data_IF_649202088252
#
_entry.id   IF_649202088252
#
_cell.length_a   1.000
_cell.length_b   1.000
_cell.length_c   1.000
_cell.angle_alpha   90.00
_cell.angle_beta   90.00
_cell.angle_gamma   90.00
#
_symmetry.space_group_name_H-M   'P 1'
#
loop_
_entity.id
_entity.type
_entity.pdbx_description
1 polymer ?
#
# COMPACT_ATOMS: atom_id res chain seq x y z
N UNK A 1 -5.37 -15.38 -9.77
CA UNK A 1 -5.97 -14.17 -10.54
C UNK A 1 -7.04 -13.54 -9.28
N UNK A 2 -7.96 -14.11 -8.30
CA UNK A 2 -8.27 -13.45 -7.58
C UNK A 2 -7.41 -12.46 -6.57
N UNK A 3 -6.24 -12.89 -6.30
CA UNK A 3 -5.26 -11.95 -5.22
C UNK A 3 -5.01 -11.16 -5.96
N UNK A 4 -4.66 -10.71 -7.44
CA UNK A 4 -4.26 -9.61 -8.39
C UNK A 4 -5.49 -8.67 -8.00
N UNK A 5 -6.60 -9.27 -8.26
CA UNK A 5 -7.55 -8.52 -8.45
C UNK A 5 -7.80 -7.68 -6.98
N UNK A 6 -7.60 -8.20 -6.30
CA UNK A 6 -7.90 -7.54 -4.81
C UNK A 6 -6.74 -6.38 -4.29
N UNK A 7 -5.79 -6.91 -5.04
CA UNK A 7 -5.11 -5.99 -4.65
C UNK A 7 -4.52 -4.68 -5.20
N UNK A 8 -5.16 -4.44 -6.42
CA UNK A 8 -5.90 -3.50 -7.66
C UNK A 8 -6.94 -2.59 -6.83
N UNK A 9 -7.61 -3.29 -6.33
CA UNK A 9 -8.66 -2.72 -5.68
C UNK A 9 -8.49 -1.79 -4.31
N UNK A 10 -7.72 -2.80 -3.30
CA UNK A 10 -7.37 -1.92 -2.43
C UNK A 10 -5.94 -0.60 -2.25
N UNK A 11 -5.11 -0.59 -3.58
CA UNK A 11 -4.61 0.24 -4.05
C UNK A 11 -5.29 2.09 -4.11
N UNK A 12 -6.22 1.52 -5.14
CA UNK A 12 -7.50 2.33 -5.38
C UNK A 12 -7.78 3.76 -4.30
N UNK A 13 -8.53 2.36 -3.41
CA UNK A 13 -9.29 3.42 -2.13
C UNK A 13 -7.93 3.89 -1.23
N UNK A 14 -7.03 3.47 -1.08
CA UNK A 14 -5.70 4.09 -0.17
C UNK A 14 -5.37 5.07 -0.41
N UNK A 15 -5.42 5.62 -1.81
CA UNK A 15 -5.11 6.52 -2.22
C UNK A 15 -6.27 7.70 -2.31
N UNK A 16 -7.28 7.28 -2.53
CA UNK A 16 -8.34 8.37 -1.99
C UNK A 16 -8.30 8.74 -0.74
N UNK A 17 -8.30 7.60 0.82
CA UNK A 17 -8.25 8.10 2.19
C UNK A 17 -7.06 8.80 1.98
N UNK A 18 -6.05 8.77 1.23
CA UNK A 18 -4.25 9.72 1.78
C UNK A 18 -4.92 11.17 1.04
N UNK A 19 -5.63 11.53 -0.30
CA UNK A 19 -5.52 12.56 -0.31
C UNK A 19 -7.11 13.59 0.29
N UNK A 20 -8.03 12.47 0.83
CA UNK A 20 -9.03 13.41 1.51
C UNK A 20 -8.74 13.27 2.87
N UNK A 21 -7.50 13.34 3.27
CA UNK A 21 -7.39 13.44 4.92
C UNK A 21 -6.45 14.58 4.71
N UNK A 22 -5.49 15.03 3.68
CA UNK A 22 -4.49 15.92 4.03
C UNK A 22 -5.39 17.12 3.80
N UNK A 23 -5.12 18.33 4.81
CA UNK A 23 -5.03 19.99 4.63
C UNK A 23 -4.92 20.24 3.07
N UNK A 24 -5.86 21.34 2.46
CA UNK A 24 -5.76 21.46 0.95
C UNK A 24 -4.67 22.21 0.58
N UNK A 25 -4.00 22.58 1.77
CA UNK A 25 -1.96 24.15 1.51
C UNK A 25 -1.33 22.48 1.24
N UNK A 26 -1.88 21.32 1.99
CA UNK A 26 -0.56 20.22 1.66
C UNK A 26 -1.26 19.12 0.81
N UNK A 27 -1.84 19.09 -0.04
CA UNK A 27 -2.61 17.97 -0.90
C UNK A 27 -1.61 17.73 -1.38
N UNK A 28 -1.43 18.60 -2.37
CA UNK A 28 0.01 17.85 -3.51
C UNK A 28 1.54 17.54 -2.28
N UNK A 29 2.26 18.05 -1.51
CA UNK A 29 2.73 17.09 -0.79
C UNK A 29 2.47 15.95 -0.78
N UNK A 30 1.13 15.34 0.03
CA UNK A 30 0.62 13.98 0.41
C UNK A 30 0.22 14.04 -0.93
N UNK A 31 0.25 13.56 -1.84
CA UNK A 31 -0.21 13.01 -2.80
C UNK A 31 1.21 12.58 -3.79
N UNK A 32 2.44 13.69 -3.35
CA UNK A 32 3.69 12.96 -3.78
C UNK A 32 4.20 12.03 -3.06
N UNK A 33 3.91 12.15 -1.43
CA UNK A 33 4.04 10.97 -1.12
C UNK A 33 4.10 9.28 -1.22
N UNK A 34 2.77 9.30 -1.18
CA UNK A 34 1.43 8.47 -1.65
C UNK A 34 2.38 7.92 -3.26
N UNK A 35 1.97 8.60 -4.10
CA UNK A 35 2.87 8.29 -5.38
C UNK A 35 4.32 7.76 -5.09
N UNK A 36 5.10 8.20 -4.42
CA UNK A 36 6.44 7.37 -4.25
C UNK A 36 6.45 6.75 -3.37
N UNK A 37 5.70 6.01 -2.46
CA UNK A 37 5.50 5.12 -1.30
C UNK A 37 4.69 3.97 -2.18
N UNK A 38 3.97 4.14 -3.35
CA UNK A 38 3.03 3.33 -3.77
C UNK A 38 3.94 2.29 -5.07
N UNK A 39 5.21 3.01 -5.74
CA UNK A 39 6.11 3.25 -6.74
C UNK A 39 7.12 1.98 -5.92
N UNK A 40 7.60 2.44 -4.75
CA UNK A 40 8.71 2.16 -3.88
C UNK A 40 8.22 0.70 -3.26
N UNK A 41 6.71 0.87 -2.82
CA UNK A 41 6.19 -0.74 -2.55
C UNK A 41 5.80 -1.63 -2.97
N UNK A 42 5.57 -1.24 -4.70
CA UNK A 42 5.16 -2.19 -6.05
C UNK A 42 7.13 -2.88 -5.74
N UNK A 43 7.71 -2.14 -6.00
CA UNK A 43 9.11 -2.48 -6.65
C UNK A 43 9.57 -3.37 -5.72
N UNK A 44 9.42 -3.00 -4.32
CA UNK A 44 10.30 -3.80 -2.80
C UNK A 44 9.29 -5.16 -3.00
N UNK A 45 8.12 -5.37 -3.45
CA UNK A 45 7.56 -6.49 -3.49
C UNK A 45 7.79 -7.02 -4.46
N UNK A 46 8.30 -6.80 -5.38
CA UNK A 46 8.20 -7.52 -6.90
C UNK A 46 10.00 -8.20 -6.47
N UNK A 47 10.79 -7.22 -5.72
CA UNK A 47 12.09 -7.73 -5.09
C UNK A 47 12.31 -9.06 -4.52
N UNK A 48 11.68 -8.72 -3.35
CA UNK A 48 11.27 -9.54 -2.16
C UNK A 48 10.65 -10.87 -2.54
N UNK A 49 9.19 -11.17 -3.45
CA UNK A 49 8.78 -11.83 -3.77
C UNK A 49 9.82 -12.91 -4.79
N UNK A 50 10.37 -12.04 -5.52
CA UNK A 50 10.99 -12.53 -6.95
C UNK A 50 12.07 -13.53 -6.22
N UNK A 51 13.12 -12.75 -5.32
CA UNK A 51 14.64 -12.96 -4.70
C UNK A 51 13.93 -14.66 -4.13
N UNK A 52 12.64 -14.92 -3.23
CA UNK A 52 12.69 -15.58 -2.38
C UNK A 52 11.64 -16.68 -3.35
N UNK A 53 11.23 -16.42 -4.41
CA UNK A 53 10.66 -17.53 -5.05
C UNK A 53 11.74 -18.00 -5.57
N UNK A 54 13.04 -17.01 -6.86
CA UNK A 54 13.90 -17.79 -6.94
C UNK A 54 15.00 -18.54 -6.19
N UNK A 55 15.03 -18.29 -4.89
CA UNK A 55 15.92 -18.75 -4.03
C UNK A 55 15.33 -20.70 -3.71
N UNK A 56 14.13 -20.60 -3.72
CA UNK A 56 13.13 -21.73 -3.69
C UNK A 56 13.10 -22.54 -4.96
N UNK A 57 12.88 -22.25 -5.85
CA UNK A 57 13.11 -22.73 -6.83
C UNK A 57 14.66 -23.49 -6.98
N UNK A 58 15.64 -22.64 -6.98
CA UNK A 58 17.11 -22.79 -6.72
C UNK A 58 17.44 -24.34 -5.94
N UNK A 59 16.21 -24.35 -4.73
CA UNK A 59 16.88 -25.26 -3.84
C UNK A 59 16.29 -26.51 -3.85
N UNK A 60 14.95 -26.10 -4.19
CA UNK A 60 14.07 -27.37 -4.24
C UNK A 60 14.38 -28.45 -6.01
N UNK A 61 15.05 -27.52 -6.68
CA UNK A 61 15.87 -28.05 -8.13
C UNK A 61 16.74 -28.99 -7.71
N UNK A 62 17.52 -27.92 -6.83
CA UNK A 62 18.81 -29.22 -6.69
C UNK A 62 18.47 -30.13 -5.84
N UNK A 63 17.63 -29.76 -4.57
CA UNK A 63 17.54 -31.24 -3.72
C UNK A 63 16.71 -32.71 -4.11
N UNK A 64 15.99 -32.12 -5.46
CA UNK A 64 15.43 -33.22 -6.33
C UNK A 64 16.18 -33.31 -7.99
N UNK A 65 17.34 -32.97 -8.41
CA UNK A 65 17.64 -33.06 -9.48
C UNK A 65 18.20 -34.84 -10.15
N UNK A 66 17.73 -35.04 -11.26
CA UNK A 66 17.61 -36.69 -11.56
C UNK A 66 18.98 -36.80 -11.77
N UNK A 67 19.39 -37.78 -11.45
CA UNK A 67 20.63 -38.28 -11.48
C UNK A 67 21.32 -38.14 -13.10
N UNK A 68 22.58 -38.05 -13.46
CA UNK A 68 23.06 -38.35 -15.15
C UNK A 68 22.65 -36.70 -15.53
N UNK A 69 22.71 -35.79 -15.33
CA UNK A 69 22.97 -34.00 -15.27
C UNK A 69 24.91 -33.87 -14.72
N UNK A 70 24.76 -33.07 -15.69
CA UNK A 70 26.61 -32.61 -15.42
C UNK A 70 26.15 -31.29 -14.36
N UNK A 71 27.62 -30.73 -14.04
CA UNK A 71 27.54 -29.51 -13.19
C UNK A 71 26.70 -28.54 -13.93
N UNK A 72 27.40 -28.06 -15.36
CA UNK A 72 27.27 -27.31 -16.17
C UNK A 72 25.09 -27.64 -16.50
N UNK A 73 25.00 -28.30 -16.48
CA UNK A 73 23.49 -28.40 -16.73
C UNK A 73 22.27 -28.17 -15.70
N UNK A 74 23.25 -28.71 -14.62
CA UNK A 74 22.16 -28.47 -13.61
C UNK A 74 21.95 -27.15 -12.83
N UNK A 75 23.45 -26.15 -13.06
CA UNK A 75 23.39 -25.01 -13.19
C UNK A 75 22.73 -23.99 -13.98
N UNK A 76 22.66 -24.39 -15.36
CA UNK A 76 21.44 -24.12 -16.56
C UNK A 76 20.47 -24.00 -16.02
N UNK A 77 19.74 -25.55 -15.54
CA UNK A 77 18.28 -25.41 -14.84
C UNK A 77 17.95 -25.09 -14.02
N UNK A 78 18.87 -24.45 -13.07
CA UNK A 78 18.43 -23.84 -11.70
C UNK A 78 18.19 -22.56 -11.80
N UNK A 79 19.22 -21.97 -12.93
CA UNK A 79 19.11 -20.20 -12.82
C UNK A 79 17.24 -19.89 -13.29
N UNK A 80 16.44 -20.78 -14.22
CA UNK A 80 15.18 -20.48 -14.50
C UNK A 80 14.03 -21.88 -14.73
N UNK A 81 13.10 -21.30 -14.77
CA UNK A 81 12.34 -23.12 -15.58
C UNK A 81 12.52 -22.78 -16.97
N UNK A 82 12.70 -21.83 -17.96
CA UNK A 82 12.84 -21.61 -19.10
C UNK A 82 14.41 -22.20 -19.25
N UNK A 83 15.43 -22.28 -18.40
CA UNK A 83 16.37 -23.03 -18.78
C UNK A 83 16.53 -24.34 -18.54
N UNK A 84 15.93 -24.52 -17.32
CA UNK A 84 15.73 -26.19 -17.22
C UNK A 84 14.86 -26.73 -18.68
N UNK A 85 13.84 -26.31 -18.94
CA UNK A 85 13.09 -26.69 -20.30
C UNK A 85 14.32 -26.68 -21.52
N UNK A 86 15.03 -25.69 -21.30
CA UNK A 86 16.36 -25.96 -22.58
C UNK A 86 17.31 -26.37 -22.43
N UNK A 87 17.59 -26.46 -21.07
CA UNK A 87 18.45 -27.85 -20.98
C UNK A 87 18.44 -29.39 -20.86
N UNK A 88 17.14 -29.34 -20.77
CA UNK A 88 16.01 -30.91 -21.22
C UNK A 88 15.76 -30.99 -22.69
N UNK A 89 15.67 -30.18 -23.15
CA UNK A 89 15.63 -30.34 -24.80
C UNK A 89 16.95 -31.04 -25.10
N UNK A 90 18.45 -30.82 -24.90
CA UNK A 90 19.31 -31.51 -25.01
C UNK A 90 19.49 -32.71 -24.52
N UNK A 91 18.94 -33.42 -23.66
CA UNK A 91 18.98 -34.86 -23.02
C UNK A 91 18.43 -35.11 -23.50
N UNK A 92 18.73 -37.19 -22.89
CA UNK A 92 18.21 -38.38 -23.08
C UNK A 92 16.70 -38.15 -22.72
N UNK A 93 15.60 -38.88 -23.24
CA UNK A 93 14.51 -38.75 -23.16
C UNK A 93 13.95 -39.05 -21.76
N UNK A 94 14.50 -40.14 -21.30
CA UNK A 94 13.93 -40.29 -19.95
C UNK A 94 14.79 -39.20 -18.51
N UNK A 95 15.91 -38.77 -18.68
CA UNK A 95 16.60 -37.82 -18.03
C UNK A 95 15.81 -36.52 -18.17
N UNK A 96 15.34 -36.20 -19.48
CA UNK A 96 14.74 -35.02 -19.78
C UNK A 96 13.26 -34.81 -19.24
N UNK A 97 12.99 -35.67 -19.28
CA UNK A 97 10.83 -35.86 -18.77
C UNK A 97 11.57 -36.00 -16.82
N UNK A 98 12.40 -36.52 -16.60
CA UNK A 98 12.77 -36.54 -14.77
C UNK A 98 13.07 -34.74 -14.60
N UNK A 99 13.71 -34.35 -15.49
CA UNK A 99 14.56 -32.84 -15.20
C UNK A 99 13.20 -31.74 -15.29
N UNK A 100 12.21 -32.06 -16.36
CA UNK A 100 11.35 -31.22 -16.51
C UNK A 100 9.83 -31.63 -15.61
N UNK A 101 10.10 -32.63 -14.80
CA UNK A 101 8.76 -32.88 -13.65
C UNK A 101 9.95 -31.91 -12.21
N UNK A 102 10.94 -32.86 -12.06
CA UNK A 102 10.94 -31.77 -10.65
C UNK A 102 11.12 -30.45 -10.87
N UNK A 103 11.71 -30.14 -12.13
CA UNK A 103 11.58 -28.12 -12.18
C UNK A 103 10.35 -27.88 -12.78
N UNK A 104 9.45 -28.28 -12.58
CA UNK A 104 7.69 -27.62 -13.03
C UNK A 104 7.11 -27.99 -11.55
N UNK A 105 7.42 -28.99 -10.85
CA UNK A 105 7.03 -28.99 -9.42
C UNK A 105 8.00 -28.10 -8.34
N UNK A 106 9.02 -28.01 -7.92
CA UNK A 106 9.58 -26.82 -7.78
C UNK A 106 9.71 -25.47 -8.18
N UNK A 107 8.68 -25.53 -9.29
CA UNK A 107 8.30 -24.00 -9.54
C UNK A 107 6.65 -23.59 -9.20
N UNK A 108 6.12 -24.68 -9.15
CA UNK A 108 4.82 -24.88 -8.08
C UNK A 108 5.09 -24.58 -6.75
N UNK A 109 6.10 -25.52 -6.44
CA UNK A 109 6.26 -24.90 -4.65
C UNK A 109 6.62 -23.66 -4.85
N UNK A 110 7.24 -22.77 -5.15
CA UNK A 110 7.54 -21.15 -5.17
C UNK A 110 6.19 -20.90 -5.25
N UNK A 111 5.64 -21.04 -6.14
CA UNK A 111 4.58 -20.21 -6.37
C UNK A 111 3.57 -20.43 -5.08
N UNK A 112 3.47 -21.71 -4.40
CA UNK A 112 2.85 -21.81 -3.21
C UNK A 112 3.59 -20.89 -1.81
N UNK A 113 5.00 -20.75 -2.23
CA UNK A 113 5.54 -20.36 -0.98
C UNK A 113 5.51 -18.83 -1.19
N UNK A 114 5.62 -18.16 -2.42
CA UNK A 114 5.12 -17.23 -2.56
C UNK A 114 3.82 -15.93 -2.30
N UNK A 115 2.53 -17.38 -2.73
CA UNK A 115 1.54 -17.10 -2.07
C UNK A 115 0.83 -16.96 -0.22
N UNK A 116 1.51 -17.40 0.28
CA UNK A 116 1.76 -17.89 1.84
C UNK A 116 2.00 -16.48 2.15
N UNK A 117 3.83 -16.38 1.92
CA UNK A 117 4.40 -15.12 1.58
C UNK A 117 3.79 -13.83 1.65
N UNK A 118 2.97 -13.44 0.52
CA UNK A 118 1.94 -12.56 0.10
C UNK A 118 0.84 -12.38 1.00
N UNK A 119 0.29 -13.65 1.34
CA UNK A 119 -0.92 -13.58 2.67
C UNK A 119 -0.38 -13.13 4.09
N UNK A 120 0.70 -13.67 4.61
CA UNK A 120 1.05 -13.69 5.54
C UNK A 120 1.74 -11.75 5.74
N UNK A 121 2.19 -11.10 4.26
CA UNK A 121 2.55 -9.53 4.31
C UNK A 121 1.57 -9.10 4.71
N UNK A 122 0.28 -9.24 3.68
CA UNK A 122 -0.85 -8.52 3.28
C UNK A 122 -1.83 -8.44 4.68
N UNK A 123 -1.83 -9.57 5.57
CA UNK A 123 -2.34 -9.48 7.15
C UNK A 123 -1.76 -9.09 8.08
N UNK A 124 -0.49 -9.06 7.85
CA UNK A 124 0.56 -7.93 8.94
C UNK A 124 0.19 -6.35 8.56
N UNK A 125 -0.03 -6.12 7.30
CA UNK A 125 -0.34 -5.11 7.05
C UNK A 125 -1.63 -4.26 7.60
N UNK A 126 -3.06 -5.65 6.92
CA UNK A 126 -3.80 -4.83 7.65
C UNK A 126 -4.08 -4.42 9.15
N UNK A 127 -3.15 -5.67 10.01
CA UNK A 127 -3.23 -5.79 11.35
C UNK A 127 -2.13 -4.18 11.85
N UNK A 128 -1.87 -3.75 11.24
CA UNK A 128 -1.29 -2.38 11.50
C UNK A 128 -1.52 -1.45 11.11
N UNK A 129 -2.52 -1.83 9.93
CA UNK A 129 -3.60 -0.17 9.91
C UNK A 129 -4.49 -0.68 10.79
N UNK A 130 -5.28 -1.48 11.25
CA UNK A 130 -6.47 -1.75 12.36
C UNK A 130 -5.91 -0.73 13.58
N UNK A 131 -4.39 -1.44 13.80
CA UNK A 131 -4.02 -1.10 15.47
C UNK A 131 -3.72 0.73 15.12
N UNK A 132 -3.32 0.75 14.43
CA UNK A 132 -2.70 2.45 13.82
C UNK A 132 -4.14 3.57 13.90
N UNK A 133 -5.13 3.09 12.65
CA UNK A 133 -6.26 3.47 13.20
C UNK A 133 -7.28 3.52 14.87
N UNK A 134 -6.75 2.66 15.03
CA UNK A 134 -7.52 2.33 16.41
C UNK A 134 -7.33 3.14 17.52
N UNK A 135 -5.49 3.65 17.42
CA UNK A 135 -5.05 4.27 18.71
C UNK A 135 -5.78 6.14 17.88
N UNK A 136 -4.78 6.10 17.12
CA UNK A 136 -6.57 7.57 16.42
C UNK A 136 -7.35 7.68 16.50
N UNK A 137 -8.43 6.56 16.97
CA UNK A 137 -9.97 6.83 16.80
C UNK A 137 -9.98 7.35 18.06
N UNK A 138 -9.05 7.16 19.28
CA UNK A 138 -9.43 6.84 20.65
C UNK A 138 -8.69 8.11 21.56
N UNK A 139 -8.16 9.53 20.47
CA UNK A 139 -7.25 10.68 21.20
C UNK A 139 -8.95 11.71 20.76
N UNK A 140 -9.32 12.46 21.99
CA UNK A 140 -10.34 13.50 21.92
C UNK A 140 -9.71 14.20 20.66
N UNK A 141 -10.69 14.33 19.92
CA UNK A 141 -10.28 15.61 18.88
C UNK A 141 -9.84 16.74 19.19
N UNK A 142 -8.44 17.57 19.27
CA UNK A 142 -8.73 19.16 19.77
C UNK A 142 -10.15 19.92 19.31
N UNK A 143 -10.75 20.13 20.64
CA UNK A 143 -11.90 21.05 20.09
C UNK A 143 -11.66 22.20 18.96
N UNK A 144 -12.38 21.88 18.23
CA UNK A 144 -12.22 23.11 16.92
C UNK A 144 -12.57 24.45 17.64
N UNK A 145 -11.65 25.25 17.30
CA UNK A 145 -11.71 26.74 17.83
C UNK A 145 -12.87 27.06 18.05
N UNK A 146 -13.82 27.53 19.23
CA UNK A 146 -15.15 28.36 18.95
C UNK A 146 -14.90 29.76 18.49
N UNK A 147 -13.62 29.99 17.98
CA UNK A 147 -13.33 31.62 17.55
C UNK A 147 -13.73 31.72 16.28
N UNK A 148 -14.79 31.83 15.79
CA UNK A 148 -15.51 31.82 14.43
C UNK A 148 -16.84 32.26 14.80
N UNK A 149 -17.92 31.71 15.30
CA UNK A 149 -18.74 31.96 16.27
C UNK A 149 -19.24 33.02 16.59
N UNK A 150 -18.27 33.35 18.01
CA UNK A 150 -18.46 34.66 18.03
C UNK A 150 -18.31 36.20 18.22
N UNK A 151 -17.27 35.52 17.12
CA UNK A 151 -17.13 37.02 16.33
C UNK A 151 -17.89 38.02 15.37
N UNK A 152 -19.38 37.00 14.94
CA UNK A 152 -20.07 37.38 14.25
C UNK A 152 -21.38 37.49 14.85
N UNK A 153 -21.41 37.29 16.25
CA UNK A 153 -22.50 37.81 17.44
C UNK A 153 -22.45 39.01 17.92
N UNK A 154 -21.18 39.55 18.20
CA UNK A 154 -20.13 40.68 18.55
C UNK A 154 -20.62 41.96 17.85
N UNK A 155 -20.24 41.63 16.13
CA UNK A 155 -20.51 42.75 14.93
C UNK A 155 -22.32 43.24 15.09
N UNK A 156 -23.18 41.70 15.02
CA UNK A 156 -24.39 42.14 14.58
C UNK A 156 -24.87 42.95 16.19
N UNK A 157 -24.69 42.98 17.36
CA UNK A 157 -24.65 43.39 18.50
C UNK A 157 -24.25 45.32 18.23
N UNK A 158 -23.12 45.50 17.92
CA UNK A 158 -23.02 46.63 17.75
C UNK A 158 -23.56 47.30 16.78
N UNK A 159 -24.23 46.79 15.70
CA UNK A 159 -24.67 47.44 14.73
C UNK A 159 -26.13 47.97 15.45
N UNK A 160 -26.97 47.10 16.15
CA UNK A 160 -27.84 47.39 17.38
C UNK A 160 -27.55 48.56 17.76
N UNK A 161 -27.04 48.84 18.63
CA UNK A 161 -26.64 49.51 19.64
C UNK A 161 -26.26 50.99 18.51
N UNK A 162 -25.80 51.55 17.66
CA UNK A 162 -25.62 52.27 16.90
C UNK A 162 -26.64 52.92 15.88
N UNK A 163 -27.72 52.15 16.50
CA UNK A 163 -28.60 52.82 15.11
C UNK A 163 -30.22 53.38 16.35
N UNK A 164 -29.79 53.64 17.62
CA UNK A 164 -30.61 54.64 18.62
C UNK A 164 -30.80 55.58 18.12
N UNK A 165 -31.84 56.41 17.72
CA UNK A 165 -32.03 57.99 17.52
C UNK A 165 -31.79 58.53 18.81
N UNK A 166 -30.57 59.58 18.36
CA UNK A 166 -30.44 60.19 19.86
C UNK A 166 -31.93 61.56 20.27
N UNK A 167 -31.62 61.17 21.19
CA UNK A 167 -33.34 62.03 21.93
C UNK A 167 -33.02 63.55 21.96
N UNK A 168 -33.68 64.04 20.91
CA UNK A 168 -33.89 65.51 20.28
C UNK A 168 -34.01 66.35 22.15
N UNK A 169 -33.24 67.06 22.80
CA UNK A 169 -33.15 68.19 23.63
C UNK A 169 -34.48 68.76 23.51
N UNK A 170 -35.29 69.06 24.20
CA UNK A 170 -36.48 70.40 24.33
C UNK A 170 -36.22 71.73 24.59
N UNK A 171 -36.10 72.34 23.37
CA UNK A 171 -35.87 73.69 23.55
C UNK A 171 -36.24 75.01 24.74
N UNK A 172 -35.06 75.67 25.40
CA UNK A 172 -35.06 76.36 26.58
C UNK A 172 -35.38 77.47 26.27
N UNK A 173 -37.09 77.73 26.63
CA UNK A 173 -37.64 78.90 26.26
C UNK A 173 -37.54 79.72 27.88
N UNK A 174 -37.01 81.19 27.39
CA UNK A 174 -36.26 82.58 27.85
C UNK A 174 -37.12 82.51 29.30
N UNK A 175 -35.89 83.58 30.30
CA UNK A 175 -36.46 84.34 31.06
C UNK A 175 -35.14 85.29 31.27
#
# INVERSE_FOLDING_TARGET
MAVVSIGGAVSAVVTEVILSAAPPERAGAASAMAETSAEFGGALGIALLGSIGTAVYRSELAAKAPDGLTSEELEAAKSTLGGAVETAAALPRDTAEALRNTAFDAFAREARIASVVSAVLMTGAAILIATLLRTARTRPGPEAPRSAAEHQDGDRAGARIRARPRPERPPRSHR
#
